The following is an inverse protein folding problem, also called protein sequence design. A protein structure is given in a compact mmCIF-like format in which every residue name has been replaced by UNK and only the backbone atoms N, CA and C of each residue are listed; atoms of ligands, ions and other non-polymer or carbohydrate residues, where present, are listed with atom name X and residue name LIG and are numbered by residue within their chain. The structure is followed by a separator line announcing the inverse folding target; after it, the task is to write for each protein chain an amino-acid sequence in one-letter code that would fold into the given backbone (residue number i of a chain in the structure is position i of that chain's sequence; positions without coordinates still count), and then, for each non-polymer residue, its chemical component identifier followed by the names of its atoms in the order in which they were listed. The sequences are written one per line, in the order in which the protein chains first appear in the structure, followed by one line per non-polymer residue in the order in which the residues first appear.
data_IF_857279008504
#
_entry.id   IF_857279008504
#
_cell.length_a   1.000
_cell.length_b   1.000
_cell.length_c   1.000
_cell.angle_alpha   90.00
_cell.angle_beta   90.00
_cell.angle_gamma   90.00
#
_symmetry.space_group_name_H-M   'P 1'
#
loop_
_entity.id
_entity.type
_entity.pdbx_description
1 polymer ?
#
# COMPACT_ATOMS: atom_id res chain seq x y z
N UNK A 1 -10.46 -11.44 -16.32
CA UNK A 1 -9.97 -10.27 -16.03
C UNK A 1 -8.89 -10.75 -14.81
N UNK A 2 -7.93 -11.44 -15.50
CA UNK A 2 -6.71 -11.82 -14.23
C UNK A 2 -6.44 -10.61 -13.42
N UNK A 3 -6.59 -10.66 -11.77
CA UNK A 3 -6.37 -9.97 -11.31
C UNK A 3 -4.75 -10.05 -10.94
N UNK A 4 -4.53 -8.21 -11.08
CA UNK A 4 -2.97 -8.27 -10.94
C UNK A 4 -1.98 -8.70 -9.65
N UNK A 5 -1.47 -9.66 -9.39
CA UNK A 5 -0.98 -9.79 -7.91
C UNK A 5 -0.38 -8.30 -7.92
N UNK A 6 -0.25 -8.28 -6.51
CA UNK A 6 0.13 -7.14 -5.61
C UNK A 6 1.76 -7.24 -5.86
N UNK A 7 2.30 -5.54 -6.89
CA UNK A 7 3.56 -5.91 -6.38
C UNK A 7 3.95 -5.23 -5.14
N UNK A 8 5.36 -5.75 -4.46
CA UNK A 8 6.07 -5.27 -3.53
C UNK A 8 6.52 -3.82 -3.81
N UNK A 9 6.66 -3.52 -2.72
CA UNK A 9 6.82 -1.68 -2.70
C UNK A 9 8.43 -1.63 -3.68
N UNK A 10 8.84 -0.84 -4.60
CA UNK A 10 9.99 -0.27 -4.88
C UNK A 10 11.10 0.05 -4.71
N UNK A 11 12.03 -0.62 -3.16
CA UNK A 11 12.72 -0.43 -2.67
C UNK A 11 14.26 0.28 -2.95
N UNK A 12 14.29 -0.61 -3.92
CA UNK A 12 15.43 -0.36 -4.84
C UNK A 12 15.69 1.14 -5.42
N UNK A 13 14.61 1.60 -6.18
CA UNK A 13 14.33 3.29 -6.59
C UNK A 13 14.44 3.84 -5.63
N UNK A 14 13.46 3.66 -4.57
CA UNK A 14 13.15 4.68 -3.03
C UNK A 14 14.42 4.67 -2.89
N UNK A 15 15.70 3.74 -2.44
CA UNK A 15 16.53 3.71 -2.20
C UNK A 15 17.79 4.75 -2.84
N UNK A 16 17.53 4.36 -3.98
CA UNK A 16 18.47 5.31 -5.46
C UNK A 16 18.35 6.71 -5.47
N UNK A 17 16.97 6.74 -5.50
CA UNK A 17 16.57 8.62 -4.84
C UNK A 17 17.09 9.07 -3.80
N UNK A 18 16.65 8.31 -2.71
CA UNK A 18 17.07 8.54 -1.54
C UNK A 18 18.65 9.22 -1.06
N UNK A 19 19.46 8.00 -1.33
CA UNK A 19 20.68 7.86 -1.55
C UNK A 19 21.17 8.89 -2.43
N UNK A 20 20.83 8.22 -3.65
CA UNK A 20 21.83 9.01 -4.74
C UNK A 20 21.66 10.31 -5.57
N UNK A 21 20.54 10.60 -4.94
CA UNK A 21 19.82 12.03 -5.78
C UNK A 21 19.52 13.10 -4.68
N UNK A 22 18.87 12.43 -3.74
CA UNK A 22 18.72 13.99 -2.51
C UNK A 22 19.74 13.80 -1.58
N UNK A 23 20.75 13.10 -1.56
CA UNK A 23 22.17 12.69 -0.86
C UNK A 23 21.48 12.47 0.65
N UNK A 24 20.41 12.25 0.99
CA UNK A 24 20.26 12.09 2.33
C UNK A 24 20.86 10.94 3.14
N UNK A 25 22.11 11.14 4.20
CA UNK A 25 22.12 10.51 5.53
C UNK A 25 20.76 8.99 5.70
N UNK A 26 21.39 7.65 5.97
CA UNK A 26 20.59 6.40 6.33
C UNK A 26 19.59 7.32 7.06
N UNK A 27 20.00 7.68 8.04
CA UNK A 27 18.80 7.89 9.41
C UNK A 27 18.24 9.16 8.75
N UNK A 28 18.14 10.21 8.18
CA UNK A 28 17.47 10.88 7.06
C UNK A 28 16.45 10.31 6.19
N UNK A 29 16.95 9.45 5.95
CA UNK A 29 16.23 8.16 4.94
C UNK A 29 14.74 7.95 5.60
N UNK A 30 15.45 6.79 6.76
CA UNK A 30 14.42 6.22 7.42
C UNK A 30 13.61 7.09 8.49
N UNK A 31 14.23 8.35 8.54
CA UNK A 31 13.23 8.85 9.07
C UNK A 31 11.84 9.85 8.50
N UNK A 32 12.24 9.79 7.18
CA UNK A 32 10.94 10.48 6.33
C UNK A 32 9.55 9.59 6.50
N UNK A 33 8.94 10.02 6.28
CA UNK A 33 7.30 9.25 6.44
C UNK A 33 7.10 9.08 4.90
N UNK A 34 6.23 8.01 4.37
CA UNK A 34 5.88 7.95 2.89
C UNK A 34 5.27 8.51 2.52
N UNK A 35 4.82 9.66 2.66
CA UNK A 35 4.05 10.65 2.27
C UNK A 35 5.35 12.17 1.67
N UNK A 36 6.16 12.18 2.50
CA UNK A 36 7.53 13.34 2.24
C UNK A 36 8.45 12.42 1.58
N UNK A 37 8.38 11.20 1.40
CA UNK A 37 8.80 10.80 0.04
C UNK A 37 8.44 10.88 -1.26
N UNK A 38 7.37 10.43 -1.09
CA UNK A 38 6.63 10.81 -2.42
C UNK A 38 6.67 12.19 -2.94
N UNK A 39 6.23 13.33 -1.65
CA UNK A 39 6.15 14.78 -2.12
C UNK A 39 7.43 15.30 -2.81
N UNK A 40 9.18 14.31 -2.18
CA UNK A 40 10.05 14.71 -2.66
C UNK A 40 10.27 14.09 -4.03
N UNK A 41 9.68 12.90 -4.67
CA UNK A 41 9.85 12.49 -5.58
C UNK A 41 9.33 13.30 -6.68
N UNK A 42 7.73 13.59 -6.25
CA UNK A 42 7.32 14.84 -7.00
C UNK A 42 7.85 15.91 -7.36
N UNK A 43 8.68 16.57 -6.37
CA UNK A 43 9.60 17.55 -6.74
C UNK A 43 10.81 17.19 -7.39
N UNK A 44 10.71 16.06 -7.89
CA UNK A 44 12.23 15.97 -8.15
C UNK A 44 12.03 15.12 -9.99
N UNK A 45 10.79 15.01 -10.11
CA UNK A 45 10.24 13.71 -11.67
C UNK A 45 9.17 14.58 -12.14
N UNK A 46 8.47 15.66 -11.90
CA UNK A 46 7.57 16.14 -11.49
C UNK A 46 6.25 15.68 -11.15
N UNK A 47 5.24 16.64 -11.04
CA UNK A 47 3.75 15.82 -10.42
C UNK A 47 3.23 14.86 -11.38
N UNK A 48 3.36 13.65 -10.74
CA UNK A 48 3.18 12.43 -11.56
C UNK A 48 1.03 12.62 -11.51
N UNK A 49 0.68 12.76 -12.55
CA UNK A 49 -1.10 12.69 -12.95
C UNK A 49 -1.98 13.33 -11.48
N UNK A 50 -2.82 13.66 -12.47
CA UNK A 50 -3.85 14.28 -11.72
C UNK A 50 -3.99 13.20 -9.74
N UNK A 51 -4.43 14.09 -8.67
CA UNK A 51 -5.39 13.23 -8.05
C UNK A 51 -6.36 12.30 -8.32
N UNK A 52 -6.38 10.94 -7.60
CA UNK A 52 -7.06 10.07 -8.17
C UNK A 52 -8.66 10.70 -7.52
N UNK A 53 -9.68 10.49 -8.59
CA UNK A 53 -10.84 11.01 -8.47
C UNK A 53 -12.03 10.28 -7.77
N UNK A 54 -13.13 10.55 -7.56
CA UNK A 54 -13.90 10.06 -6.74
C UNK A 54 -14.34 8.94 -7.26
N UNK A 55 -14.29 8.74 -8.47
CA UNK A 55 -14.87 7.42 -9.28
C UNK A 55 -13.90 6.05 -9.68
N UNK A 56 -12.58 6.65 -9.35
CA UNK A 56 -11.53 5.91 -9.00
C UNK A 56 -11.24 4.98 -8.04
N UNK A 57 -11.97 5.88 -6.90
CA UNK A 57 -11.77 5.54 -5.39
C UNK A 57 -12.47 4.69 -4.94
N UNK A 58 -14.01 4.63 -5.78
CA UNK A 58 -14.91 4.02 -5.49
C UNK A 58 -15.09 2.15 -6.20
N UNK A 59 -14.38 2.71 -7.87
CA UNK A 59 -14.20 1.53 -8.04
C UNK A 59 -12.73 0.71 -7.52
N UNK A 60 -12.04 1.25 -6.83
CA UNK A 60 -10.87 0.27 -5.96
C UNK A 60 -11.69 -0.22 -4.63
N UNK A 61 -12.74 0.72 -3.74
CA UNK A 61 -13.73 0.13 -2.94
C UNK A 61 -14.50 -1.16 -3.49
N UNK A 62 -14.71 -1.12 -4.17
CA UNK A 62 -15.40 -2.28 -4.83
C UNK A 62 -14.89 -3.73 -5.02
N UNK A 63 -13.10 -3.29 -5.73
CA UNK A 63 -12.42 -4.15 -6.13
C UNK A 63 -11.55 -5.15 -4.48
N UNK A 64 -11.63 -4.19 -4.26
CA UNK A 64 -10.91 -4.77 -2.55
C UNK A 64 -11.87 -4.48 -1.11
N UNK A 65 -12.73 -5.58 -1.33
CA UNK A 65 -13.52 -5.31 -0.07
C UNK A 65 -13.45 -5.53 1.66
N UNK A 66 -12.77 -5.44 2.64
CA UNK A 66 -12.23 -5.14 3.73
C UNK A 66 -12.56 -6.80 4.48
N UNK A 67 -14.02 -6.69 4.00
CA UNK A 67 -14.62 -7.91 4.46
C UNK A 67 -14.31 -8.95 3.91
N UNK A 68 -13.69 -9.82 4.19
CA UNK A 68 -13.64 -11.45 3.83
C UNK A 68 -14.97 -12.02 5.19
N UNK A 69 -16.00 -12.98 4.71
CA UNK A 69 -16.97 -12.88 6.09
C UNK A 69 -16.13 -14.21 6.43
N UNK A 70 -15.52 -14.47 7.66
CA UNK A 70 -14.75 -15.02 8.17
C UNK A 70 -15.69 -16.89 8.16
N UNK A 71 -15.39 -17.44 7.29
CA UNK A 71 -16.46 -18.89 7.80
C UNK A 71 -16.22 -19.26 9.15
N UNK A 72 -17.60 -19.42 9.52
CA UNK A 72 -18.34 -19.34 10.78
C UNK A 72 -17.07 -20.53 11.84
N UNK A 73 -16.76 -19.85 12.87
CA UNK A 73 -16.93 -20.62 13.85
C UNK A 73 -18.24 -21.64 14.51
N UNK A 74 -18.58 -22.29 13.63
CA UNK A 74 -19.82 -22.80 14.24
C UNK A 74 -19.14 -24.10 14.81
N UNK A 75 -18.49 -23.36 16.24
CA UNK A 75 -18.31 -24.96 17.24
C UNK A 75 -19.37 -25.47 17.42
N UNK A 76 -19.86 -26.89 16.32
CA UNK A 76 -20.29 -27.81 16.98
C UNK A 76 -20.25 -28.76 18.32
N UNK A 77 -20.34 -27.66 19.25
CA UNK A 77 -20.43 -28.23 20.53
C UNK A 77 -21.19 -29.62 20.72
N UNK A 78 -20.86 -30.39 20.48
CA UNK A 78 -20.80 -31.40 20.47
C UNK A 78 -20.96 -31.93 22.05
N UNK A 79 -22.84 -32.00 22.90
CA UNK A 79 -23.25 -31.86 24.07
C UNK A 79 -23.92 -33.84 23.74
N UNK A 80 -23.00 -35.13 23.59
CA UNK A 80 -23.74 -36.20 23.66
C UNK A 80 -22.41 -36.51 24.91
N UNK A 81 -22.45 -36.42 25.78
CA UNK A 81 -21.97 -37.68 27.15
C UNK A 81 -22.54 -37.36 28.15
N UNK A 82 -23.55 -37.94 28.91
CA UNK A 82 -23.86 -37.66 30.31
C UNK A 82 -24.89 -38.51 30.57
#
# INVERSE_FOLDING_TARGET
MLASDPQPFPWREAMAIGFGVLKLSSREFWSLTPRELAAAIEGLAGRASAPMDRAAFEDLTRRFPDHQPSPGITASFDESRG
#
